data_IF_016996641424
#
_entry.id   IF_016996641424
#
_cell.length_a   1.000
_cell.length_b   1.000
_cell.length_c   1.000
_cell.angle_alpha   90.00
_cell.angle_beta   90.00
_cell.angle_gamma   90.00
#
_symmetry.space_group_name_H-M   'P 1'
#
loop_
_entity.id
_entity.type
_entity.pdbx_description
1 polymer ?
#
# COMPACT_ATOMS: atom_id res chain seq x y z
N UNK A 1 -8.65 5.38 8.08
CA UNK A 1 -9.38 3.83 7.50
C UNK A 1 -10.96 4.87 7.30
N UNK A 2 -11.42 5.24 6.38
CA UNK A 2 -12.64 5.78 6.71
C UNK A 2 -13.72 5.14 6.73
N UNK A 3 -14.50 4.45 7.27
CA UNK A 3 -15.73 3.28 7.93
C UNK A 3 -16.54 3.58 6.35
N UNK A 4 -16.59 3.15 5.35
CA UNK A 4 -17.61 3.76 4.25
C UNK A 4 -18.72 2.99 4.60
N UNK A 5 -19.96 3.66 4.94
CA UNK A 5 -21.48 3.47 4.85
C UNK A 5 -21.31 2.27 4.20
N UNK A 6 -22.65 0.81 5.15
CA UNK A 6 -22.82 -0.11 4.74
C UNK A 6 -23.93 0.19 3.42
N UNK A 7 -23.45 0.17 2.43
CA UNK A 7 -23.90 0.27 1.18
C UNK A 7 -24.21 -1.41 0.73
N UNK A 8 -25.12 -2.74 0.91
CA UNK A 8 -25.17 -4.11 1.01
C UNK A 8 -24.03 -4.70 0.06
N UNK A 9 -23.57 -5.84 0.42
CA UNK A 9 -22.79 -6.50 -0.39
C UNK A 9 -22.67 -6.92 -1.47
N UNK A 10 -24.19 -6.34 -2.21
CA UNK A 10 -24.50 -6.78 -3.73
C UNK A 10 -24.33 -5.29 -4.48
N UNK A 11 -23.76 -4.34 -3.95
CA UNK A 11 -23.96 -3.32 -4.62
C UNK A 11 -22.41 -2.78 -4.54
N UNK A 12 -21.22 -3.19 -3.81
CA UNK A 12 -20.00 -3.29 -3.84
C UNK A 12 -19.06 -4.53 -4.24
N UNK A 13 -20.01 -5.55 -4.71
CA UNK A 13 -19.41 -6.67 -5.55
C UNK A 13 -19.78 -6.23 -6.82
N UNK A 14 -20.50 -5.24 -7.05
CA UNK A 14 -20.96 -4.68 -8.76
C UNK A 14 -20.87 -3.54 -8.71
N UNK A 15 -19.43 -2.90 -8.07
CA UNK A 15 -19.72 -1.37 -8.09
C UNK A 15 -18.67 -1.46 -9.45
N UNK A 16 -18.78 -0.17 -9.92
CA UNK A 16 -17.50 -0.50 -11.16
C UNK A 16 -16.80 0.61 -10.95
N UNK A 17 -17.07 1.93 -10.03
CA UNK A 17 -15.32 2.56 -9.46
C UNK A 17 -14.66 1.87 -8.00
N UNK A 18 -13.43 1.56 -8.82
CA UNK A 18 -12.60 0.85 -7.60
C UNK A 18 -12.88 -0.62 -6.89
N UNK A 19 -13.17 -1.27 -7.87
CA UNK A 19 -13.46 -2.88 -7.89
C UNK A 19 -12.74 -3.42 -8.56
N UNK A 20 -12.35 -4.54 -8.54
CA UNK A 20 -12.02 -5.55 -9.17
C UNK A 20 -12.62 -5.87 -10.63
N UNK A 21 -14.22 -5.79 -10.32
CA UNK A 21 -14.67 -6.14 -11.08
C UNK A 21 -14.59 -6.19 -12.87
N UNK A 22 -14.58 -4.90 -12.49
CA UNK A 22 -14.13 -3.85 -14.38
C UNK A 22 -12.99 -4.59 -14.90
N UNK A 23 -11.76 -5.41 -14.18
CA UNK A 23 -10.50 -5.99 -14.47
C UNK A 23 -10.95 -6.95 -15.07
N UNK A 24 -12.02 -7.80 -14.05
CA UNK A 24 -12.13 -9.18 -14.55
C UNK A 24 -13.55 -9.46 -15.72
N UNK A 25 -14.23 -8.46 -15.79
CA UNK A 25 -15.32 -8.81 -16.46
C UNK A 25 -14.90 -8.94 -18.25
N UNK A 26 -14.16 -8.31 -18.86
CA UNK A 26 -14.07 -9.19 -20.55
C UNK A 26 -13.11 -9.80 -20.49
N UNK A 27 -12.46 -10.54 -19.48
CA UNK A 27 -12.24 -12.45 -19.60
C UNK A 27 -13.29 -12.90 -18.99
N UNK A 28 -14.45 -12.94 -18.51
CA UNK A 28 -15.53 -13.79 -18.08
C UNK A 28 -16.26 -13.93 -19.17
N UNK A 29 -16.42 -12.50 -20.11
CA UNK A 29 -17.28 -12.64 -21.11
C UNK A 29 -16.57 -13.02 -22.55
N UNK A 30 -15.61 -13.30 -22.53
CA UNK A 30 -14.50 -14.05 -23.62
C UNK A 30 -14.84 -14.75 -23.20
N UNK A 31 -14.28 -15.57 -22.31
CA UNK A 31 -14.18 -17.39 -21.41
C UNK A 31 -15.87 -18.08 -21.90
N UNK A 32 -16.69 -16.92 -21.47
CA UNK A 32 -18.38 -17.14 -21.42
C UNK A 32 -18.79 -17.35 -23.07
N UNK A 33 -17.95 -16.39 -23.70
CA UNK A 33 -18.35 -16.66 -25.28
C UNK A 33 -17.73 -17.46 -25.90
N UNK A 34 -16.30 -17.91 -26.13
CA UNK A 34 -15.76 -19.27 -26.09
C UNK A 34 -16.19 -20.73 -25.68
N UNK A 35 -17.09 -20.49 -24.26
CA UNK A 35 -17.40 -21.89 -24.09
C UNK A 35 -18.91 -22.27 -24.69
N UNK A 36 -19.57 -21.06 -25.24
CA UNK A 36 -20.74 -20.74 -25.81
C UNK A 36 -20.59 -21.28 -27.12
N UNK A 37 -19.55 -21.14 -27.68
CA UNK A 37 -19.29 -21.51 -29.30
C UNK A 37 -19.00 -22.98 -29.25
N UNK A 38 -18.32 -23.32 -28.01
CA UNK A 38 -17.80 -24.98 -28.14
C UNK A 38 -18.73 -25.35 -27.94
N UNK A 39 -19.71 -25.43 -26.80
CA UNK A 39 -20.84 -26.18 -26.83
C UNK A 39 -21.96 -26.41 -27.96
N UNK A 40 -22.01 -24.73 -28.55
CA UNK A 40 -23.57 -25.15 -29.50
C UNK A 40 -22.76 -25.99 -30.91
N UNK A 41 -21.26 -25.47 -31.39
CA UNK A 41 -20.12 -26.38 -32.07
C UNK A 41 -20.55 -28.11 -31.95
N UNK A 42 -20.38 -28.58 -30.62
CA UNK A 42 -20.42 -29.75 -30.30
C UNK A 42 -21.98 -30.20 -30.57
N UNK A 43 -22.57 -29.88 -30.42
CA UNK A 43 -24.60 -29.94 -30.21
C UNK A 43 -24.81 -30.35 -31.90
N UNK A 44 -24.35 -28.89 -32.72
CA UNK A 44 -24.75 -29.52 -34.14
C UNK A 44 -23.64 -30.30 -34.87
N UNK A 45 -22.22 -30.47 -34.41
CA UNK A 45 -22.02 -31.72 -34.80
C UNK A 45 -22.37 -33.19 -34.59
N UNK A 46 -22.78 -32.86 -33.20
CA UNK A 46 -23.91 -34.58 -32.63
C UNK A 46 -24.98 -34.77 -33.63
N UNK A 47 -25.14 -33.62 -33.77
CA UNK A 47 -26.72 -33.77 -34.10
C UNK A 47 -26.57 -33.92 -35.79
N UNK A 48 -25.82 -33.55 -36.59
CA UNK A 48 -25.63 -33.74 -38.08
C UNK A 48 -24.86 -34.51 -38.33
N UNK A 49 -23.60 -34.86 -37.54
CA UNK A 49 -22.94 -36.27 -38.52
C UNK A 49 -22.96 -37.53 -37.30
N UNK A 50 -23.37 -37.45 -36.13
CA UNK A 50 -23.83 -38.58 -35.06
C UNK A 50 -22.41 -38.87 -34.52
N UNK A 51 -21.38 -37.73 -34.64
CA UNK A 51 -20.06 -38.19 -34.05
C UNK A 51 -20.19 -37.14 -32.88
N UNK A 52 -20.12 -37.80 -31.32
CA UNK A 52 -19.59 -37.52 -30.39
C UNK A 52 -18.32 -37.16 -30.08
N UNK A 53 -17.93 -35.37 -29.79
CA UNK A 53 -16.40 -35.38 -29.13
C UNK A 53 -16.40 -35.35 -27.83
N UNK A 54 -15.95 -36.34 -27.11
CA UNK A 54 -15.32 -36.42 -25.61
C UNK A 54 -13.70 -36.09 -25.49
N UNK A 55 -13.74 -34.65 -24.45
CA UNK A 55 -12.77 -34.37 -24.06
C UNK A 55 -12.96 -34.82 -22.22
N UNK A 56 -11.64 -35.57 -22.31
CA UNK A 56 -11.06 -36.09 -21.04
C UNK A 56 -11.19 -34.94 -19.54
N UNK A 57 -11.73 -35.00 -18.82
CA UNK A 57 -12.00 -34.21 -17.65
C UNK A 57 -10.33 -33.88 -16.97
N UNK A 58 -10.48 -35.65 -16.28
CA UNK A 58 -8.82 -35.57 -15.66
C UNK A 58 -7.64 -34.49 -14.93
N UNK A 59 -7.55 -34.45 -16.47
CA UNK A 59 -6.02 -33.05 -16.77
C UNK A 59 -6.36 -32.17 -16.23
N UNK A 60 -7.97 -31.71 -16.54
CA UNK A 60 -8.44 -30.24 -16.32
C UNK A 60 -8.25 -30.51 -14.65
N UNK A 61 -8.92 -31.13 -13.83
CA UNK A 61 -9.34 -31.39 -12.56
C UNK A 61 -8.32 -31.10 -11.70
N UNK A 62 -6.53 -31.65 -12.27
CA UNK A 62 -5.44 -32.05 -11.88
C UNK A 62 -5.16 -30.84 -11.54
N UNK A 63 -5.25 -30.08 -12.84
CA UNK A 63 -4.81 -28.77 -12.92
C UNK A 63 -5.21 -28.03 -12.80
N UNK A 64 -6.96 -27.40 -12.10
CA UNK A 64 -7.29 -26.52 -11.24
C UNK A 64 -7.00 -26.74 -10.32
N UNK A 65 -6.86 -28.02 -9.29
CA UNK A 65 -6.46 -27.93 -7.99
C UNK A 65 -5.00 -27.41 -7.93
N UNK A 66 -3.90 -27.57 -9.10
CA UNK A 66 -2.76 -27.45 -8.82
C UNK A 66 -2.57 -25.62 -8.90
N UNK A 67 -3.32 -25.32 -9.84
CA UNK A 67 -3.91 -23.77 -10.03
C UNK A 67 -4.65 -23.09 -8.36
N UNK A 68 -5.44 -24.10 -7.74
CA UNK A 68 -5.90 -23.22 -6.61
C UNK A 68 -5.23 -23.07 -5.35
N UNK A 69 -4.44 -24.21 -5.77
CA UNK A 69 -3.38 -24.13 -4.20
C UNK A 69 -2.29 -23.07 -4.48
N UNK A 70 -1.56 -23.01 -5.72
CA UNK A 70 -0.94 -21.52 -6.18
C UNK A 70 -1.35 -20.56 -5.82
N UNK A 71 -3.03 -20.41 -6.16
CA UNK A 71 -3.54 -18.74 -5.78
C UNK A 71 -3.48 -18.65 -4.44
N UNK A 72 -3.91 -19.55 -3.75
CA UNK A 72 -4.15 -19.44 -1.93
C UNK A 72 -2.42 -19.27 -1.73
N UNK A 73 -1.50 -20.18 -2.03
CA UNK A 73 0.02 -19.36 -1.39
C UNK A 73 -0.02 -17.86 -2.12
N UNK A 74 -0.27 -17.16 -3.34
CA UNK A 74 -0.16 -16.16 -3.83
C UNK A 74 -0.90 -15.34 -2.92
N UNK A 75 -2.12 -15.29 -2.68
CA UNK A 75 -2.95 -14.55 -1.72
C UNK A 75 -2.39 -14.05 0.03
N UNK A 76 -1.94 -15.38 -0.11
CA UNK A 76 -1.67 -15.33 1.03
C UNK A 76 0.03 -14.42 1.62
N UNK A 77 0.61 -14.85 1.03
CA UNK A 77 1.70 -13.99 0.78
C UNK A 77 2.03 -12.47 0.60
N UNK A 78 0.79 -12.32 -0.51
CA UNK A 78 0.48 -11.20 -0.65
C UNK A 78 -0.24 -10.44 0.58
N UNK A 79 -1.23 -10.64 0.86
CA UNK A 79 -1.90 -10.46 2.39
C UNK A 79 -0.63 -9.93 3.29
N UNK A 80 -0.05 -10.93 3.82
CA UNK A 80 1.27 -11.01 4.50
C UNK A 80 2.02 -9.46 4.97
N UNK A 81 2.16 -9.06 3.31
CA UNK A 81 3.17 -8.45 2.43
C UNK A 81 2.32 -7.04 2.85
N UNK A 82 1.43 -6.85 2.57
CA UNK A 82 0.25 -5.50 2.72
C UNK A 82 -0.06 -5.17 4.36
N UNK A 83 -0.02 -6.25 5.54
CA UNK A 83 -0.40 -6.11 6.60
C UNK A 83 1.05 -6.05 6.97
N UNK A 84 2.12 -6.68 6.68
CA UNK A 84 3.28 -6.09 7.02
C UNK A 84 3.41 -4.56 7.22
N UNK A 85 3.63 -4.24 5.37
CA UNK A 85 3.57 -2.60 5.28
C UNK A 85 2.88 -1.86 6.38
N UNK A 86 1.43 -2.10 6.56
CA UNK A 86 0.56 -1.30 7.54
C UNK A 86 0.91 -1.17 9.08
N UNK A 87 1.42 -2.58 9.26
CA UNK A 87 1.96 -2.76 10.67
C UNK A 87 3.39 -1.42 10.81
N UNK A 88 3.92 -1.75 10.12
CA UNK A 88 5.34 -0.32 10.01
C UNK A 88 5.00 0.70 9.92
N UNK A 89 4.00 1.29 9.18
CA UNK A 89 3.24 2.34 9.05
C UNK A 89 2.56 2.96 10.25
N UNK A 90 1.71 1.89 10.89
CA UNK A 90 1.32 2.01 11.99
C UNK A 90 2.44 2.68 13.15
N UNK A 91 3.50 1.27 12.97
CA UNK A 91 4.74 2.11 13.66
C UNK A 91 5.35 3.35 13.34
N UNK A 92 5.18 4.08 12.39
CA UNK A 92 6.33 5.15 12.55
C UNK A 92 5.26 6.08 12.58
N UNK A 93 3.70 6.06 13.00
CA UNK A 93 3.26 6.95 13.40
C UNK A 93 3.33 7.20 14.84
N UNK A 94 2.84 5.90 15.59
CA UNK A 94 3.25 5.78 17.12
C UNK A 94 4.50 6.00 17.88
N UNK A 95 5.84 5.56 16.75
CA UNK A 95 6.86 6.24 17.32
C UNK A 95 7.01 7.59 17.54
N UNK A 96 6.50 8.26 16.58
CA UNK A 96 6.60 9.90 15.97
C UNK A 96 5.96 10.25 16.98
N UNK A 97 4.57 9.96 17.61
CA UNK A 97 4.12 10.42 18.81
C UNK A 97 4.63 10.06 20.11
N UNK A 98 5.56 9.19 19.98
CA UNK A 98 5.89 8.35 21.20
C UNK A 98 7.20 9.60 21.63
N UNK A 99 7.82 9.76 20.83
CA UNK A 99 9.25 11.22 20.44
C UNK A 99 8.41 12.27 21.04
N UNK A 100 7.82 12.60 20.50
CA UNK A 100 6.98 13.80 20.68
C UNK A 100 6.82 14.32 22.09
N UNK A 101 6.15 13.08 23.10
CA UNK A 101 5.64 12.90 24.08
C UNK A 101 6.69 12.90 24.88
N UNK A 102 7.79 12.30 24.92
CA UNK A 102 9.23 12.54 25.59
C UNK A 102 9.98 13.52 25.26
N UNK A 103 10.00 14.35 24.27
CA UNK A 103 10.65 15.18 24.30
C UNK A 103 10.21 16.68 24.70
N UNK A 104 8.83 16.81 24.73
CA UNK A 104 7.97 17.99 25.34
C UNK A 104 8.30 17.53 26.95
N UNK A 105 8.98 16.45 27.63
CA UNK A 105 8.42 16.81 28.59
C UNK A 105 10.20 16.86 29.14
N UNK A 106 11.12 16.23 28.12
CA UNK A 106 12.86 16.60 28.50
C UNK A 106 12.80 18.39 27.82
N UNK A 107 12.84 18.77 27.09
CA UNK A 107 12.68 20.49 26.28
C UNK A 107 11.78 21.22 27.02
N UNK A 108 11.02 21.14 27.91
CA UNK A 108 10.15 21.84 28.10
C UNK A 108 10.62 23.47 28.44
N UNK A 109 11.65 23.67 28.56
CA UNK A 109 12.47 24.86 28.92
C UNK A 109 13.09 25.23 27.57
N UNK A 110 13.17 24.32 26.67
CA UNK A 110 13.40 24.93 25.44
C UNK A 110 12.65 24.62 23.71
N UNK A 111 11.45 25.90 23.80
CA UNK A 111 10.16 25.84 23.08
C UNK A 111 11.17 25.66 21.53
N UNK A 112 11.56 26.50 21.44
CA UNK A 112 12.38 26.29 19.92
C UNK A 112 12.91 25.17 19.40
N UNK A 113 13.57 24.74 20.23
CA UNK A 113 14.42 23.51 19.94
C UNK A 113 13.35 22.38 19.77
N UNK A 114 12.36 22.08 20.85
CA UNK A 114 11.13 21.42 20.68
C UNK A 114 10.08 21.70 19.69
N UNK A 115 9.73 22.98 18.98
CA UNK A 115 9.10 23.29 17.83
C UNK A 115 9.73 22.69 16.35
N UNK A 116 10.98 22.99 16.37
CA UNK A 116 12.48 21.95 15.40
C UNK A 116 12.52 20.69 15.24
N UNK A 117 12.31 19.81 16.17
CA UNK A 117 11.90 18.71 16.48
C UNK A 117 10.53 17.96 15.78
N UNK A 118 9.07 18.74 16.55
CA UNK A 118 8.44 18.57 15.95
C UNK A 118 7.83 19.03 14.24
N UNK A 119 8.81 20.24 13.71
CA UNK A 119 8.10 20.25 12.59
C UNK A 119 9.19 18.98 11.59
N UNK A 120 9.86 18.87 11.85
CA UNK A 120 10.59 17.27 10.98
C UNK A 120 10.30 16.33 11.36
N UNK A 121 9.52 15.91 12.41
CA UNK A 121 8.72 14.82 12.70
C UNK A 121 7.71 14.74 12.22
N UNK A 122 7.09 15.89 11.57
CA UNK A 122 5.25 15.80 11.12
C UNK A 122 5.97 15.64 10.01
N UNK A 123 7.04 16.55 8.81
CA UNK A 123 7.75 15.66 7.68
C UNK A 123 7.90 14.38 7.28
N UNK A 124 8.54 13.69 8.40
CA UNK A 124 9.32 12.06 8.24
C UNK A 124 8.06 11.63 7.43
N UNK A 125 6.87 11.51 8.02
CA UNK A 125 6.14 10.46 7.32
C UNK A 125 5.54 10.49 5.59
N UNK A 126 5.94 12.03 5.27
CA UNK A 126 5.40 12.08 4.03
C UNK A 126 6.74 11.96 3.15
N UNK A 127 7.65 12.44 3.98
CA UNK A 127 9.33 12.13 2.64
C UNK A 127 9.53 10.81 2.43
N UNK A 128 9.18 9.54 3.60
CA UNK A 128 9.02 8.58 3.69
C UNK A 128 8.25 7.98 2.56
N UNK A 129 6.78 8.15 2.66
CA UNK A 129 5.57 7.86 1.86
C UNK A 129 5.74 8.47 0.12
N UNK A 130 6.45 9.75 0.05
CA UNK A 130 6.82 10.48 -1.40
C UNK A 130 8.12 9.51 -1.92
N UNK A 131 9.02 9.17 -1.35
CA UNK A 131 10.12 8.32 -1.34
C UNK A 131 9.90 6.98 -2.15
N UNK A 132 9.09 6.47 -1.23
CA UNK A 132 7.65 5.02 -2.06
C UNK A 132 7.78 4.69 -2.92
N UNK A 133 7.03 6.37 -3.59
CA UNK A 133 5.86 6.55 -4.49
C UNK A 133 6.74 6.86 -6.00
N UNK A 134 8.17 7.27 -5.29
CA UNK A 134 8.96 8.27 -6.68
C UNK A 134 8.30 9.55 -6.87
N UNK A 135 7.79 10.29 -5.69
CA UNK A 135 7.09 11.84 -6.05
C UNK A 135 8.25 12.42 -5.06
N UNK A 136 8.77 13.59 -5.74
CA UNK A 136 9.57 14.73 -5.29
C UNK A 136 8.40 15.33 -4.08
N UNK A 137 9.40 15.65 -3.03
CA UNK A 137 8.86 16.69 -1.91
C UNK A 137 8.40 16.10 -0.41
N UNK A 138 8.32 17.12 0.18
CA UNK A 138 8.21 16.66 1.85
C UNK A 138 6.83 16.86 2.16
N UNK A 139 5.82 16.88 1.28
CA UNK A 139 4.44 17.02 1.91
C UNK A 139 4.06 18.36 2.28
N UNK A 140 2.77 18.76 2.40
CA UNK A 140 2.38 19.82 3.20
C UNK A 140 2.52 20.29 4.29
N UNK A 141 3.07 20.26 4.99
CA UNK A 141 3.88 20.82 6.52
C UNK A 141 5.45 21.33 5.43
N UNK A 142 5.47 20.69 4.83
CA UNK A 142 7.55 21.36 4.11
C UNK A 142 7.36 22.45 4.85
N UNK A 143 6.24 23.58 4.70
CA UNK A 143 6.76 25.21 4.63
C UNK A 143 6.93 25.62 5.81
N UNK A 144 6.73 24.66 7.15
CA UNK A 144 6.97 24.64 8.71
C UNK A 144 8.36 24.41 8.48
N UNK A 145 9.18 23.95 7.88
CA UNK A 145 10.65 23.41 7.94
C UNK A 145 11.33 25.17 7.00
N UNK A 146 12.25 25.28 7.85
CA UNK A 146 13.28 26.37 7.08
C UNK A 146 13.65 26.15 6.07
N UNK A 147 13.27 27.17 4.70
CA UNK A 147 13.82 27.23 3.34
C UNK A 147 15.10 26.17 3.43
N UNK A 148 15.97 27.06 4.04
CA UNK A 148 17.52 26.54 3.27
C UNK A 148 17.80 24.76 4.22
N UNK A 149 17.07 24.37 5.33
CA UNK A 149 17.01 23.14 5.48
C UNK A 149 16.34 22.35 4.76
N UNK A 150 15.01 22.52 4.09
CA UNK A 150 14.14 22.39 3.09
C UNK A 150 15.06 21.61 2.02
N UNK A 151 15.80 23.11 1.18
CA UNK A 151 16.57 22.92 0.28
C UNK A 151 17.56 21.30 0.06
N UNK A 152 18.29 21.40 1.52
CA UNK A 152 19.48 20.52 1.49
C UNK A 152 19.06 19.40 1.68
N UNK A 153 17.59 19.16 2.60
CA UNK A 153 17.02 17.64 2.72
C UNK A 153 16.14 17.05 0.94
N UNK A 154 15.70 17.78 -0.01
CA UNK A 154 15.51 17.47 -1.25
C UNK A 154 16.62 16.81 -1.66
N UNK A 155 17.46 17.84 -1.75
CA UNK A 155 19.01 17.52 -2.45
C UNK A 155 19.81 16.60 -2.22
N UNK A 156 19.49 16.12 -1.26
CA UNK A 156 20.12 14.36 -0.21
C UNK A 156 19.78 13.14 -1.27
N UNK A 157 20.21 12.34 -1.36
CA UNK A 157 20.06 11.14 -2.21
C UNK A 157 18.65 10.12 -1.79
N UNK A 158 18.74 10.12 -0.37
CA UNK A 158 17.79 9.43 0.11
C UNK A 158 17.19 10.61 1.25
N UNK A 159 15.83 11.39 0.82
CA UNK A 159 15.06 12.20 1.60
C UNK A 159 14.51 12.15 2.37
N UNK A 160 14.36 10.50 3.10
CA UNK A 160 13.77 10.29 4.06
C UNK A 160 14.71 10.23 5.55
N UNK A 161 16.20 9.57 4.85
CA UNK A 161 16.90 9.41 5.74
C UNK A 161 17.84 10.66 6.26
N UNK A 162 17.53 12.03 5.08
CA UNK A 162 17.85 13.37 5.65
C UNK A 162 16.81 13.96 6.62
N UNK A 163 15.93 13.78 6.37
CA UNK A 163 14.92 14.05 7.47
C UNK A 163 15.29 13.56 9.01
N UNK A 164 15.63 12.13 8.79
CA UNK A 164 15.65 11.46 10.54
C UNK A 164 16.86 11.77 10.60
N UNK A 165 17.82 12.23 9.74
CA UNK A 165 19.33 12.75 10.53
C UNK A 165 18.95 14.04 10.88
N UNK A 166 18.51 15.26 10.54
CA UNK A 166 17.91 16.50 10.73
C UNK A 166 17.19 16.24 12.25
N UNK A 167 16.27 15.44 12.63
CA UNK A 167 15.45 15.02 13.66
C UNK A 167 16.77 15.02 14.39
N UNK A 168 17.61 13.74 14.32
CA UNK A 168 18.99 13.25 15.44
C UNK A 168 19.86 15.10 15.71
N UNK A 169 20.15 15.33 15.02
CA UNK A 169 20.57 16.97 15.02
C UNK A 169 19.81 18.07 16.12
N UNK A 170 18.56 17.67 15.68
CA UNK A 170 17.95 18.51 17.01
C UNK A 170 18.18 17.69 17.98
N UNK A 171 18.17 15.93 18.62
CA UNK A 171 18.42 15.52 19.66
C UNK A 171 20.08 15.76 20.28
N UNK A 172 20.41 15.92 19.26
CA UNK A 172 22.47 16.03 19.73
C UNK A 172 22.23 17.51 19.76
N UNK A 173 21.73 18.39 19.63
CA UNK A 173 22.10 19.72 20.50
C UNK A 173 20.97 19.63 22.30
N UNK A 174 19.96 19.09 22.00
CA UNK A 174 19.34 18.88 23.58
C UNK A 174 20.50 18.16 24.64
N UNK A 175 20.94 16.91 23.80
CA UNK A 175 21.84 16.32 25.08
C UNK A 175 22.92 16.94 25.80
N UNK A 176 23.74 18.14 24.27
CA UNK A 176 25.03 18.64 24.73
C UNK A 176 24.54 19.83 25.79
N UNK A 177 22.88 20.52 25.73
CA UNK A 177 22.73 21.73 26.60
C UNK A 177 22.47 20.75 28.31
N UNK A 178 22.01 19.59 28.25
CA UNK A 178 21.44 18.65 29.64
C UNK A 178 22.75 18.82 30.16
N UNK A 179 23.73 18.64 29.82
CA UNK A 179 25.05 17.89 30.37
C UNK A 179 25.69 19.49 30.53
N UNK A 180 25.32 20.29 30.31
CA UNK A 180 25.95 22.01 31.21
C UNK A 180 25.30 22.36 32.42
#
# INVERSE_FOLDING_TARGET
>A
MVFEDRRGFWRDAFAWHGSATPLIMPYVIAFGLIATVIVVASWVIEHRFQLTIGLEVAPFEIAGAALGLLLILRTNAGYDRWWEARKLWGGIVNESRNLIRGARVHLAEEPELLHRLVRWTAVFPWSAMNELRGVDGLGPYSDRVPEADRVAVIRAQHTPVAVAQAMTECLAVARQRVQR
#
